data_IF_445709750962
#
_entry.id   IF_445709750962
#
_cell.length_a   1.000
_cell.length_b   1.000
_cell.length_c   1.000
_cell.angle_alpha   90.00
_cell.angle_beta   90.00
_cell.angle_gamma   90.00
#
_symmetry.space_group_name_H-M   'P 1'
#
loop_
_entity.id
_entity.type
_entity.pdbx_description
1 polymer ?
#
# COMPACT_ATOMS: atom_id res chain seq x y z
N UNK A 1 -8.63 -2.49 18.74
CA UNK A 1 -8.78 -3.24 17.78
C UNK A 1 -8.68 -2.56 16.81
N UNK A 2 -8.62 -2.69 15.41
CA UNK A 2 -8.54 -1.83 13.98
C UNK A 2 -10.04 -1.65 13.30
N UNK A 3 -10.41 -0.83 13.15
CA UNK A 3 -12.18 -0.78 13.00
C UNK A 3 -12.66 -0.99 11.13
N UNK A 4 -13.31 -1.99 11.77
CA UNK A 4 -13.87 -2.82 10.39
C UNK A 4 -15.43 -2.09 9.99
N UNK A 5 -16.08 -1.65 9.12
CA UNK A 5 -17.09 -0.98 8.64
C UNK A 5 -17.29 -1.86 7.57
N UNK A 6 -18.49 -2.46 7.99
CA UNK A 6 -18.85 -3.03 6.73
C UNK A 6 -20.01 -2.12 5.95
N UNK A 7 -20.35 -1.96 4.45
CA UNK A 7 -20.50 -1.09 3.46
C UNK A 7 -20.91 -1.64 2.24
N UNK A 8 -22.50 -1.82 1.61
CA UNK A 8 -23.14 -2.07 0.60
C UNK A 8 -23.38 -3.50 0.54
N UNK A 9 -23.04 -4.63 1.57
CA UNK A 9 -23.30 -5.52 1.66
C UNK A 9 -21.98 -6.27 1.40
N UNK A 10 -20.44 -5.53 1.44
CA UNK A 10 -19.03 -6.01 1.76
C UNK A 10 -18.43 -6.23 2.68
N UNK A 11 -17.69 -6.88 3.15
CA UNK A 11 -16.83 -6.99 4.29
C UNK A 11 -15.64 -7.22 4.15
N UNK A 12 -14.56 -5.62 5.09
CA UNK A 12 -13.44 -6.29 4.40
C UNK A 12 -12.77 -7.89 4.76
N UNK A 13 -12.18 -8.64 3.85
CA UNK A 13 -11.70 -9.47 3.72
C UNK A 13 -9.82 -9.49 4.00
N UNK A 14 -9.11 -10.33 5.43
CA UNK A 14 -8.18 -9.96 5.85
C UNK A 14 -7.76 -11.34 5.66
N UNK A 15 -6.34 -11.93 5.40
CA UNK A 15 -5.69 -13.09 5.42
C UNK A 15 -5.31 -13.15 6.18
N UNK A 16 -4.42 -14.63 6.67
CA UNK A 16 -3.53 -15.04 7.88
C UNK A 16 -2.35 -14.31 8.29
N UNK A 17 -2.04 -14.00 9.18
CA UNK A 17 -0.74 -13.32 9.92
C UNK A 17 -0.73 -11.88 9.61
N UNK A 18 -1.50 -11.19 9.52
CA UNK A 18 -1.73 -9.82 9.68
C UNK A 18 -2.14 -8.96 10.77
N UNK A 19 -0.96 -7.77 10.45
CA UNK A 19 -1.29 -7.06 11.44
C UNK A 19 -2.18 -6.18 11.34
N UNK A 20 -3.05 -5.67 12.01
CA UNK A 20 -4.06 -4.32 12.11
C UNK A 20 -3.69 -3.71 13.50
N UNK A 21 -3.20 -2.47 12.96
CA UNK A 21 -3.41 -1.28 14.45
C UNK A 21 -4.07 -0.95 14.54
N UNK A 22 -4.59 -0.77 15.89
CA UNK A 22 -5.69 -0.19 16.86
C UNK A 22 -6.62 0.38 16.40
N UNK A 23 -5.81 1.50 15.57
CA UNK A 23 -7.16 2.56 14.63
C UNK A 23 -6.70 2.64 13.25
N UNK A 24 -6.22 1.49 12.82
CA UNK A 24 -6.24 1.08 11.08
C UNK A 24 -7.92 1.12 11.29
N UNK A 25 -8.03 1.48 9.90
CA UNK A 25 -9.35 1.40 8.93
C UNK A 25 -9.88 1.16 7.84
N UNK A 26 -11.22 -0.03 8.08
CA UNK A 26 -10.71 -0.98 6.54
C UNK A 26 -12.26 -0.96 6.57
N UNK A 27 -12.93 -0.58 5.40
CA UNK A 27 -14.09 -0.48 4.98
C UNK A 27 -14.79 -0.93 3.79
N UNK A 28 -15.59 -1.54 3.85
CA UNK A 28 -16.48 -1.99 2.34
C UNK A 28 -15.73 -3.15 1.48
N UNK A 29 -15.55 -3.32 0.43
CA UNK A 29 -14.85 -3.96 -0.64
C UNK A 29 -13.41 -4.18 -0.46
N UNK A 30 -12.63 -4.38 0.45
CA UNK A 30 -11.34 -4.69 1.00
C UNK A 30 -10.83 -5.99 0.92
N UNK A 31 -9.98 -6.52 0.24
CA UNK A 31 -9.78 -7.89 0.18
C UNK A 31 -7.69 -7.25 -0.06
N UNK A 32 -7.28 -8.50 1.18
CA UNK A 32 -6.00 -8.28 1.08
C UNK A 32 -5.50 -9.96 1.74
N UNK A 33 -4.28 -10.30 1.09
CA UNK A 33 -3.35 -11.83 1.38
C UNK A 33 -2.80 -11.85 2.54
N UNK A 34 -2.17 -12.81 2.79
CA UNK A 34 -1.36 -13.30 3.93
C UNK A 34 0.00 -12.12 4.16
N UNK A 35 -0.09 -12.44 5.72
CA UNK A 35 1.36 -11.72 6.05
C UNK A 35 1.32 -9.77 6.31
N UNK A 36 0.00 -9.64 5.47
CA UNK A 36 0.59 -7.71 5.72
C UNK A 36 0.30 -7.30 6.81
N UNK A 37 0.58 -5.79 6.38
CA UNK A 37 0.69 -5.41 7.67
C UNK A 37 0.00 -3.57 7.58
N UNK A 38 -1.16 -2.79 8.46
CA UNK A 38 -1.83 -2.10 8.69
C UNK A 38 -1.42 -1.07 9.57
N UNK A 39 -0.91 -0.36 9.24
CA UNK A 39 -0.22 0.40 10.56
C UNK A 39 -1.11 1.80 10.97
N UNK A 40 -0.57 2.44 11.75
CA UNK A 40 -1.56 3.71 12.43
C UNK A 40 -2.23 4.43 11.84
N UNK A 41 -3.45 4.88 11.68
CA UNK A 41 -4.50 5.90 11.15
C UNK A 41 -4.58 5.16 9.75
N UNK A 42 -4.19 4.49 9.41
CA UNK A 42 -4.23 4.15 7.45
C UNK A 42 -5.73 3.91 7.62
N UNK A 43 -5.80 4.05 6.39
CA UNK A 43 -7.49 4.04 6.12
C UNK A 43 -7.46 3.79 4.53
N UNK A 44 -8.22 2.31 4.33
CA UNK A 44 -8.53 1.76 3.02
C UNK A 44 -9.98 1.36 3.16
N UNK A 45 -10.43 2.73 1.97
CA UNK A 45 -12.07 2.92 2.28
C UNK A 45 -12.25 2.51 0.30
N UNK A 46 -13.06 1.07 0.92
CA UNK A 46 -13.58 0.33 -0.68
C UNK A 46 -15.00 0.71 -0.51
N UNK A 47 -15.58 1.68 -0.26
CA UNK A 47 -17.04 1.73 -0.36
C UNK A 47 -17.74 2.03 -1.27
N UNK A 48 -16.87 2.75 -2.20
CA UNK A 48 -17.55 2.72 -3.67
C UNK A 48 -17.01 1.66 -4.71
N UNK A 49 -16.00 1.08 -5.01
CA UNK A 49 -15.04 0.43 -5.50
C UNK A 49 -14.22 -0.05 -4.90
N UNK A 50 -13.56 -1.46 -5.72
CA UNK A 50 -13.38 -2.81 -5.01
C UNK A 50 -11.06 -2.30 -5.17
N UNK A 51 -10.90 -2.58 -3.48
CA UNK A 51 -9.46 -2.64 -3.16
C UNK A 51 -8.89 -4.46 -3.19
N UNK A 52 -8.12 -4.58 -3.76
CA UNK A 52 -7.38 -5.75 -3.52
C UNK A 52 -5.92 -5.82 -3.25
N UNK A 53 -5.40 -6.59 -2.54
CA UNK A 53 -3.89 -6.18 -1.80
C UNK A 53 -3.73 -7.49 -1.75
N UNK A 54 -1.96 -7.92 -2.29
CA UNK A 54 -1.86 -9.06 -2.58
C UNK A 54 -1.13 -9.31 -1.25
N UNK A 55 -0.04 -10.06 -0.84
CA UNK A 55 0.83 -10.61 0.27
C UNK A 55 2.01 -10.07 0.66
N UNK A 56 2.16 -10.00 1.90
CA UNK A 56 2.92 -9.18 2.60
C UNK A 56 3.31 -7.63 2.29
N UNK A 57 2.39 -7.13 2.15
CA UNK A 57 2.26 -5.86 1.79
C UNK A 57 2.12 -4.43 3.38
N UNK A 58 3.05 -3.13 3.29
CA UNK A 58 2.98 -2.97 4.42
C UNK A 58 2.15 -1.47 4.06
N UNK A 59 1.60 -1.20 4.99
CA UNK A 59 0.34 0.45 4.50
C UNK A 59 0.88 0.93 5.60
N UNK A 60 2.27 1.74 5.78
CA UNK A 60 2.42 2.36 7.02
C UNK A 60 1.28 3.23 7.06
N UNK A 61 2.13 4.20 8.47
CA UNK A 61 0.86 5.04 9.26
C UNK A 61 0.13 6.47 8.31
N UNK A 62 -1.31 6.85 8.38
CA UNK A 62 -1.87 8.14 7.82
C UNK A 62 -2.00 7.22 6.24
N UNK A 63 -1.38 6.70 6.03
CA UNK A 63 -1.85 6.20 4.59
C UNK A 63 -3.74 6.26 4.30
N UNK A 64 -3.65 6.67 3.15
CA UNK A 64 -5.17 6.79 2.61
C UNK A 64 -5.76 5.72 1.15
N UNK A 65 -6.26 4.93 1.17
CA UNK A 65 -6.05 4.45 -0.32
C UNK A 65 -7.84 4.29 -0.19
N UNK A 66 -8.50 5.08 -1.50
CA UNK A 66 -9.56 4.94 -1.98
C UNK A 66 -10.04 5.09 -3.21
N UNK A 67 -10.83 4.94 -4.03
CA UNK A 67 -11.19 4.83 -5.28
C UNK A 67 -12.33 5.37 -5.81
N UNK A 68 -12.66 5.73 -7.20
CA UNK A 68 -13.40 6.51 -7.92
C UNK A 68 -14.83 5.48 -8.46
N UNK A 69 -15.80 5.86 -7.51
CA UNK A 69 -17.28 5.13 -7.91
C UNK A 69 -17.26 4.45 -9.32
N UNK A 70 -17.49 3.31 -9.70
CA UNK A 70 -17.85 2.81 -11.04
C UNK A 70 -16.62 3.29 -12.29
N UNK A 71 -15.31 4.18 -11.70
CA UNK A 71 -14.32 3.87 -12.83
C UNK A 71 -13.30 3.46 -12.35
N UNK A 72 -12.63 3.74 -11.00
CA UNK A 72 -11.27 3.25 -10.57
C UNK A 72 -11.36 2.01 -9.90
N UNK A 73 -10.22 1.11 -9.38
CA UNK A 73 -9.86 -0.06 -8.46
C UNK A 73 -8.80 0.54 -7.76
N UNK A 74 -8.62 0.11 -7.26
CA UNK A 74 -6.65 -0.42 -6.63
C UNK A 74 -6.59 -1.88 -6.44
N UNK A 75 -6.09 -2.13 -7.19
CA UNK A 75 -4.60 -3.56 -7.08
C UNK A 75 -3.37 -3.38 -6.98
N UNK A 76 -2.67 -3.65 -5.71
CA UNK A 76 -1.30 -3.95 -5.51
C UNK A 76 -0.72 -5.72 -5.23
N UNK A 77 0.19 -5.68 -5.63
CA UNK A 77 0.97 -6.65 -5.98
C UNK A 77 1.63 -7.29 -4.36
N UNK A 78 1.97 -8.03 -4.48
CA UNK A 78 3.12 -9.04 -3.61
C UNK A 78 4.08 -8.10 -3.12
N UNK A 79 4.30 -7.99 -2.21
CA UNK A 79 5.82 -7.70 -1.19
C UNK A 79 6.10 -6.16 -1.04
N UNK A 80 4.70 -5.10 -1.87
CA UNK A 80 4.82 -3.88 -1.62
C UNK A 80 5.25 -2.90 -0.50
N UNK A 81 5.96 -2.15 -0.55
CA UNK A 81 5.67 -0.92 0.53
C UNK A 81 5.09 0.19 0.21
N UNK A 82 4.23 0.58 0.87
CA UNK A 82 3.48 1.98 0.69
C UNK A 82 3.80 2.74 2.21
N UNK A 83 4.88 3.50 2.43
CA UNK A 83 5.14 4.90 3.09
C UNK A 83 4.31 5.47 3.88
N UNK A 84 4.56 6.04 4.84
CA UNK A 84 3.80 6.54 5.85
C UNK A 84 2.88 8.37 4.64
N UNK A 85 1.75 8.35 5.29
CA UNK A 85 0.97 9.41 4.66
C UNK A 85 0.94 9.64 2.82
N UNK A 86 0.74 8.26 2.82
CA UNK A 86 0.54 7.95 0.95
C UNK A 86 -0.69 8.04 0.88
N UNK A 87 -1.02 8.26 -0.45
CA UNK A 87 -2.66 8.32 -0.76
C UNK A 87 -2.40 8.04 -1.98
N UNK A 88 -3.27 6.90 -2.61
CA UNK A 88 -3.41 6.00 -3.32
C UNK A 88 -4.54 6.50 -4.02
N UNK A 89 -5.18 6.58 -5.16
CA UNK A 89 -6.44 6.62 -5.56
C UNK A 89 -6.84 6.02 -7.17
N UNK A 90 -7.67 4.94 -6.74
CA UNK A 90 -7.65 3.74 -7.94
C UNK A 90 -6.28 3.70 -9.10
N UNK A 91 -5.34 2.73 -8.50
CA UNK A 91 -4.10 3.20 -9.21
C UNK A 91 -3.95 1.46 -8.65
N UNK A 92 -3.15 1.02 -9.63
CA UNK A 92 -2.41 -0.27 -9.96
C UNK A 92 -1.18 -0.17 -9.39
N UNK A 93 -0.57 -1.32 -8.47
CA UNK A 93 0.72 -0.85 -8.01
C UNK A 93 1.41 -2.60 -8.28
N UNK A 94 2.29 -2.84 -9.30
CA UNK A 94 3.14 -4.04 -9.09
C UNK A 94 3.69 -4.64 -8.39
N UNK A 95 4.14 -6.22 -8.35
CA UNK A 95 4.76 -6.82 -6.89
C UNK A 95 6.26 -5.68 -7.13
N UNK A 96 6.66 -6.12 -5.48
CA UNK A 96 7.93 -5.41 -5.16
C UNK A 96 8.36 -4.04 -5.58
N UNK A 97 6.90 -2.78 -5.84
CA UNK A 97 7.57 -1.49 -5.59
C UNK A 97 7.08 -0.98 -4.46
N UNK A 98 7.98 0.10 -4.33
CA UNK A 98 7.97 1.09 -2.88
C UNK A 98 7.05 2.33 -3.39
N UNK A 99 6.62 2.62 -2.91
CA UNK A 99 5.51 4.38 -2.72
C UNK A 99 6.14 4.74 -1.72
N UNK A 100 7.25 5.96 -1.65
CA UNK A 100 8.01 6.63 -1.04
C UNK A 100 6.83 7.48 0.11
N UNK A 101 7.04 7.82 1.08
CA UNK A 101 6.70 8.93 2.22
C UNK A 101 6.40 9.91 1.36
N UNK A 102 4.47 10.23 2.00
CA UNK A 102 4.11 11.54 1.30
C UNK A 102 3.58 11.38 0.11
N UNK A 103 3.77 10.46 -1.07
CA UNK A 103 3.98 10.60 -2.14
C UNK A 103 1.84 10.28 -3.00
N UNK A 104 1.64 10.80 -3.79
CA UNK A 104 0.33 10.54 -4.24
C UNK A 104 0.42 9.67 -5.74
N UNK A 105 -0.67 9.03 -5.82
CA UNK A 105 -0.70 7.82 -7.29
C UNK A 105 -2.00 8.59 -6.94
N UNK A 106 -2.65 9.22 -8.35
CA UNK A 106 -3.98 9.21 -8.50
C UNK A 106 -4.40 8.26 -9.56
N UNK A 107 -5.92 8.28 -10.33
CA UNK A 107 -6.38 6.99 -10.83
C UNK A 107 -5.68 6.93 -12.07
N UNK A 108 -5.92 5.70 -12.26
CA UNK A 108 -6.02 5.16 -13.42
C UNK A 108 -3.91 5.06 -13.69
N UNK A 109 -3.09 5.49 -12.80
CA UNK A 109 -1.65 5.19 -12.76
C UNK A 109 -1.74 3.51 -12.27
N UNK A 110 -0.10 3.66 -13.12
CA UNK A 110 0.28 2.43 -13.04
C UNK A 110 2.13 2.42 -12.37
N UNK A 111 2.45 1.66 -11.69
CA UNK A 111 3.50 1.52 -10.86
C UNK A 111 3.95 0.37 -11.20
N UNK A 112 4.84 0.26 -12.12
CA UNK A 112 5.74 -1.39 -12.51
C UNK A 112 6.62 -2.42 -11.82
N UNK A 113 6.73 -3.26 -12.09
CA UNK A 113 7.33 -3.87 -10.64
C UNK A 113 9.23 -3.63 -10.68
N UNK A 114 9.02 -3.51 -9.08
CA UNK A 114 10.03 -2.68 -8.58
C UNK A 114 10.81 -1.38 -8.87
N UNK A 115 9.48 -0.53 -9.15
CA UNK A 115 9.33 0.63 -9.67
C UNK A 115 9.67 1.49 -8.01
N UNK A 116 10.31 2.36 -8.07
CA UNK A 116 10.19 3.30 -6.57
C UNK A 116 9.72 4.70 -7.44
N UNK A 117 8.42 4.93 -6.53
CA UNK A 117 8.22 6.42 -6.41
C UNK A 117 8.40 6.71 -5.25
N UNK A 118 9.68 8.08 -5.50
CA UNK A 118 10.33 8.55 -4.47
C UNK A 118 9.23 9.21 -3.60
N UNK A 119 10.03 9.91 -2.38
CA UNK A 119 9.14 10.76 -1.42
C UNK A 119 8.23 12.10 -1.88
N UNK A 120 6.95 12.37 -1.65
CA UNK A 120 6.58 13.44 -1.59
C UNK A 120 6.27 13.76 -3.19
N UNK A 121 6.45 12.79 -4.00
CA UNK A 121 5.85 12.38 -5.71
C UNK A 121 4.91 12.56 -5.63
N UNK A 122 4.11 13.48 -6.93
CA UNK A 122 2.85 13.01 -7.36
C UNK A 122 2.78 12.43 -8.60
N UNK A 123 2.68 11.27 -8.73
CA UNK A 123 1.80 10.38 -9.87
C UNK A 123 0.86 11.00 -10.31
N UNK A 124 0.65 11.46 -11.39
CA UNK A 124 -0.85 12.02 -12.05
C UNK A 124 -1.72 10.74 -12.86
N UNK A 125 -2.65 11.42 -12.73
CA UNK A 125 -3.66 10.14 -13.35
C UNK A 125 -3.13 9.57 -15.21
N UNK A 126 -3.45 8.01 -14.91
CA UNK A 126 -3.00 7.50 -15.96
C UNK A 126 -1.23 7.34 -16.32
N UNK A 127 -0.53 7.98 -15.27
CA UNK A 127 0.49 8.28 -15.67
C UNK A 127 1.09 6.21 -15.61
N UNK A 128 1.75 5.71 -16.58
CA UNK A 128 3.00 4.61 -16.34
C UNK A 128 3.92 4.89 -16.49
N UNK A 129 4.31 4.07 -14.90
CA UNK A 129 5.80 4.08 -14.09
C UNK A 129 6.60 2.89 -14.73
N UNK A 130 7.12 2.32 -15.57
CA UNK A 130 7.76 1.13 -15.92
C UNK A 130 8.22 0.13 -14.99
N UNK A 131 8.91 -0.87 -15.15
CA UNK A 131 9.62 -1.73 -14.36
C UNK A 131 11.08 -1.13 -13.87
N UNK A 132 11.17 -1.39 -12.56
CA UNK A 132 12.94 -1.15 -11.80
C UNK A 132 12.91 0.38 -12.33
N UNK A 133 11.82 1.17 -12.36
CA UNK A 133 12.06 3.27 -12.39
C UNK A 133 12.12 3.42 -11.56
N UNK A 134 12.92 4.77 -11.32
CA UNK A 134 12.33 5.77 -9.87
C UNK A 134 11.71 6.85 -10.72
N UNK A 135 11.30 7.39 -10.19
CA UNK A 135 10.48 8.26 -10.70
C UNK A 135 9.98 9.38 -9.26
N UNK A 136 10.13 10.78 -9.72
CA UNK A 136 10.35 11.67 -8.50
C UNK A 136 9.80 13.33 -8.92
N UNK A 137 9.19 13.36 -8.32
CA UNK A 137 8.72 15.52 -8.44
C UNK A 137 7.08 15.48 -8.69
N UNK A 138 6.85 16.62 -8.54
CA UNK A 138 5.51 17.15 -8.51
C UNK A 138 5.38 18.21 -9.67
N UNK A 139 4.78 17.57 -10.95
CA UNK A 139 4.61 15.96 -11.06
C UNK A 139 5.67 15.14 -11.31
N UNK A 140 5.61 13.90 -11.02
CA UNK A 140 6.83 13.06 -10.98
C UNK A 140 7.30 12.31 -12.47
N UNK A 141 8.63 12.01 -12.24
CA UNK A 141 9.16 12.54 -13.89
C UNK A 141 10.06 11.79 -13.62
N UNK A 142 10.45 10.51 -14.13
CA UNK A 142 11.52 9.54 -14.86
C UNK A 142 12.66 10.29 -14.42
N UNK A 143 13.74 9.47 -13.20
CA UNK A 143 14.63 10.02 -13.06
C UNK A 143 15.78 9.23 -13.42
N UNK A 144 15.84 7.69 -13.44
CA UNK A 144 16.77 6.63 -13.45
C UNK A 144 16.06 5.43 -13.91
N UNK A 145 17.11 4.53 -14.25
CA UNK A 145 16.89 2.98 -13.69
C UNK A 145 17.39 2.59 -12.92
N UNK A 146 16.14 1.45 -12.03
CA UNK A 146 17.12 0.96 -10.49
C UNK A 146 17.36 -0.62 -10.99
N UNK A 147 18.92 -0.54 -10.54
CA UNK A 147 18.97 -2.22 -10.51
C UNK A 147 17.97 -3.25 -10.34
N UNK A 148 17.78 -4.52 -10.67
CA UNK A 148 16.53 -4.83 -10.49
C UNK A 148 16.60 -5.83 -8.99
N UNK A 149 17.61 -6.49 -9.16
CA UNK A 149 18.29 -7.14 -7.48
C UNK A 149 18.25 -6.36 -6.41
N UNK A 150 18.98 -5.19 -6.78
CA UNK A 150 19.01 -4.10 -5.41
C UNK A 150 17.39 -3.51 -5.31
N UNK A 151 17.09 -3.19 -6.49
CA UNK A 151 15.57 -2.72 -5.95
C UNK A 151 14.61 -4.05 -5.42
N UNK A 152 14.63 -5.11 -5.76
CA UNK A 152 13.81 -6.19 -4.98
C UNK A 152 14.59 -6.37 -3.78
N UNK A 153 15.66 -6.68 -3.56
CA UNK A 153 16.50 -6.44 -2.52
C UNK A 153 16.07 -5.74 -0.95
N UNK A 154 16.25 -4.27 -1.56
CA UNK A 154 15.22 -3.26 -0.44
C UNK A 154 14.13 -3.21 -0.45
N UNK A 155 13.21 -3.71 -1.56
CA UNK A 155 11.80 -3.93 -0.69
C UNK A 155 11.47 -4.39 -0.32
N UNK A 156 12.01 -6.02 -0.80
CA UNK A 156 11.61 -6.86 0.53
C UNK A 156 12.38 -6.94 1.54
N UNK A 157 13.55 -6.35 2.08
CA UNK A 157 13.73 -5.94 3.34
C UNK A 157 12.95 -5.22 3.85
N UNK A 158 12.46 -4.30 3.20
CA UNK A 158 11.56 -3.15 3.99
C UNK A 158 10.11 -4.04 4.85
N UNK A 159 9.40 -4.84 3.34
CA UNK A 159 7.96 -5.87 3.57
C UNK A 159 8.32 -6.58 4.81
N UNK A 160 9.76 -7.35 4.71
CA UNK A 160 10.37 -8.49 5.80
C UNK A 160 10.48 -7.34 7.97
N UNK A 161 11.02 -6.27 7.22
CA UNK A 161 11.13 -6.03 8.64
C UNK A 161 9.49 -5.10 9.16
N UNK A 162 8.85 -4.80 8.36
CA UNK A 162 7.30 -4.53 8.88
C UNK A 162 6.67 -6.06 9.62
N UNK A 163 7.00 -6.42 9.17
CA UNK A 163 6.20 -8.17 10.01
C UNK A 163 7.54 -8.31 11.17
N UNK A 164 8.62 -7.98 10.84
CA UNK A 164 9.19 -7.73 12.50
C UNK A 164 8.75 -6.81 13.36
N UNK A 165 8.52 -6.07 13.27
CA UNK A 165 7.94 -4.67 13.52
C UNK A 165 6.62 -4.91 14.45
N UNK A 166 5.54 -5.62 13.57
CA UNK A 166 4.14 -6.00 13.63
C UNK A 166 4.68 -7.02 15.11
N UNK A 167 4.71 -7.46 15.07
CA UNK A 167 5.31 -8.66 15.83
C UNK A 167 5.59 -8.20 17.70
N UNK A 168 6.36 -6.96 17.62
CA UNK A 168 6.46 -6.13 18.63
C UNK A 168 5.46 -5.74 19.35
N UNK A 169 3.94 -5.46 18.79
CA UNK A 169 2.66 -5.11 19.42
C UNK A 169 2.24 -6.30 19.58
N UNK A 170 2.42 -7.55 19.55
CA UNK A 170 1.84 -8.81 19.55
C UNK A 170 1.74 -9.30 21.05
N UNK A 171 3.51 -8.69 21.53
CA UNK A 171 3.52 -9.02 22.92
C UNK A 171 3.32 -8.28 23.68
N UNK A 172 3.07 -7.30 23.37
CA UNK A 172 2.37 -6.04 24.50
C UNK A 172 2.13 -6.65 25.61
N UNK A 173 0.55 -7.36 25.67
CA UNK A 173 -0.34 -7.38 26.44
C UNK A 173 0.04 -8.68 27.64
N UNK A 174 1.74 -8.44 27.13
CA UNK A 174 1.66 -9.60 28.47
C UNK A 174 3.07 -8.77 29.83
N UNK A 175 3.16 -7.38 29.31
CA UNK A 175 3.74 -6.62 30.44
C UNK A 175 3.19 -5.99 31.47
N UNK A 176 2.70 -6.94 32.57
CA UNK A 176 1.91 -6.14 33.88
C UNK A 176 3.10 -6.05 34.93
#
# INVERSE_FOLDING_TARGET
MALIVPVRGFTPKVGKDCFLAQNATLIGDVSMGDGCSIWFNAVLRGDVNTITIGNRVNIQDGSVLHTLYQKSTIEIGDDVSIGHNVTIHGAKIHNYALIGMGAVVMDDAEVGEGAIVAAGAVVLSRVKIGPNELWGGAPAKFIKMVDPAQAREINQKIAHNYLMYSKWYENNDSAE
#
